data_IF_390025228983
#
_entry.id   IF_390025228983
#
_cell.length_a   1.000
_cell.length_b   1.000
_cell.length_c   1.000
_cell.angle_alpha   90.00
_cell.angle_beta   90.00
_cell.angle_gamma   90.00
#
_symmetry.space_group_name_H-M   'P 1'
#
loop_
_entity.id
_entity.type
_entity.pdbx_description
1 polymer ?
#
# COMPACT_ATOMS: atom_id res chain seq x y z
N UNK A 1 -57.72 31.60 10.12
CA UNK A 1 -58.20 32.07 8.57
C UNK A 1 -57.69 30.81 7.53
N UNK A 2 -58.26 30.53 6.79
CA UNK A 2 -57.97 29.06 6.17
C UNK A 2 -57.92 30.24 4.65
N UNK A 3 -56.80 29.82 3.63
CA UNK A 3 -56.99 30.41 2.44
C UNK A 3 -56.30 29.24 1.14
N UNK A 4 -57.11 28.35 0.82
CA UNK A 4 -57.08 27.45 -0.43
C UNK A 4 -56.71 27.92 -1.40
N UNK A 5 -55.98 27.75 -2.15
CA UNK A 5 -55.97 27.97 -3.96
C UNK A 5 -55.84 26.74 -4.74
N UNK A 6 -57.18 26.18 -5.28
CA UNK A 6 -57.19 25.33 -6.32
C UNK A 6 -56.67 26.34 -7.59
N UNK A 7 -55.90 25.93 -8.57
CA UNK A 7 -55.92 25.64 -10.04
C UNK A 7 -56.07 24.80 -11.06
N UNK A 8 -57.20 25.31 -11.54
CA UNK A 8 -57.26 24.19 -12.76
C UNK A 8 -56.25 23.67 -13.63
N UNK A 9 -56.91 22.36 -14.15
CA UNK A 9 -56.10 21.78 -15.61
C UNK A 9 -56.84 22.64 -16.65
N UNK A 10 -55.72 22.76 -17.84
CA UNK A 10 -55.95 22.32 -18.89
C UNK A 10 -55.22 21.83 -19.83
N UNK A 11 -56.13 20.99 -20.83
CA UNK A 11 -55.70 19.96 -21.40
C UNK A 11 -55.14 20.81 -23.07
N UNK A 12 -54.80 20.77 -23.37
CA UNK A 12 -54.76 21.19 -24.73
C UNK A 12 -53.77 19.47 -25.78
N UNK A 13 -54.98 18.98 -26.46
CA UNK A 13 -54.58 17.95 -27.82
C UNK A 13 -54.04 18.82 -28.60
N UNK A 14 -52.79 18.43 -29.21
CA UNK A 14 -52.32 18.68 -30.76
C UNK A 14 -51.60 17.48 -31.26
N UNK A 15 -52.02 16.92 -31.72
CA UNK A 15 -51.86 15.92 -33.01
C UNK A 15 -50.42 16.45 -33.88
N UNK A 16 -49.85 16.05 -34.08
CA UNK A 16 -49.04 16.10 -35.27
C UNK A 16 -48.90 14.71 -35.94
N UNK A 17 -48.75 14.59 -37.08
CA UNK A 17 -48.62 13.63 -37.90
C UNK A 17 -47.39 13.26 -38.08
N UNK A 18 -47.19 11.64 -38.57
CA UNK A 18 -45.74 10.84 -38.69
C UNK A 18 -45.41 11.33 -40.26
N UNK A 19 -43.83 12.36 -39.83
CA UNK A 19 -42.58 11.57 -41.14
C UNK A 19 -42.21 10.89 -41.02
N UNK A 20 -41.49 9.96 -41.81
CA UNK A 20 -40.75 8.42 -40.99
C UNK A 20 -39.14 9.10 -41.41
N UNK A 21 -38.26 8.99 -40.73
CA UNK A 21 -36.80 9.29 -41.17
C UNK A 21 -36.21 8.47 -40.63
N UNK A 22 -35.82 6.90 -41.70
CA UNK A 22 -35.08 6.19 -40.50
C UNK A 22 -33.71 6.82 -39.81
N UNK A 23 -33.60 6.01 -38.61
CA UNK A 23 -32.57 6.16 -37.83
C UNK A 23 -31.60 4.99 -38.14
N UNK A 24 -30.44 5.17 -38.67
CA UNK A 24 -29.11 4.11 -38.26
C UNK A 24 -28.78 3.89 -36.92
N UNK A 25 -29.30 3.00 -36.25
CA UNK A 25 -29.04 2.93 -34.56
C UNK A 25 -27.83 2.26 -35.06
N UNK A 26 -26.74 3.09 -34.84
CA UNK A 26 -25.08 2.70 -34.51
C UNK A 26 -24.87 2.03 -33.28
N UNK A 27 -24.87 0.72 -33.14
CA UNK A 27 -24.38 0.00 -32.28
C UNK A 27 -23.11 0.11 -31.36
N UNK A 28 -23.21 1.58 -30.50
CA UNK A 28 -22.24 1.60 -29.76
C UNK A 28 -21.75 0.39 -29.21
N UNK A 29 -20.60 -0.44 -29.78
CA UNK A 29 -19.91 -1.31 -29.23
C UNK A 29 -19.73 -1.08 -27.58
N UNK A 30 -20.78 -1.81 -26.82
CA UNK A 30 -20.09 -1.73 -25.11
C UNK A 30 -18.35 -2.38 -25.61
N UNK A 31 -17.42 -1.64 -25.23
CA UNK A 31 -16.15 -2.26 -24.50
C UNK A 31 -16.18 -3.06 -23.38
N UNK A 32 -16.02 -4.11 -23.59
CA UNK A 32 -15.86 -5.10 -22.41
C UNK A 32 -14.23 -4.84 -22.15
N UNK A 33 -13.93 -4.04 -21.21
CA UNK A 33 -12.86 -4.08 -20.89
C UNK A 33 -12.62 -5.35 -20.42
N UNK A 34 -12.03 -6.26 -20.76
CA UNK A 34 -11.25 -7.42 -19.84
C UNK A 34 -10.79 -7.05 -18.72
N UNK A 35 -11.05 -7.56 -17.54
CA UNK A 35 -10.76 -7.29 -16.27
C UNK A 35 -9.37 -7.67 -16.32
N UNK A 36 -8.22 -6.95 -16.02
CA UNK A 36 -6.66 -7.12 -16.41
C UNK A 36 -6.98 -9.01 -14.83
N UNK A 37 -6.45 -10.03 -15.30
CA UNK A 37 -5.94 -11.20 -14.99
C UNK A 37 -4.78 -10.88 -13.76
N UNK A 38 -5.59 -11.06 -12.49
CA UNK A 38 -4.45 -11.16 -10.94
C UNK A 38 -3.22 -11.99 -11.41
N UNK A 39 -2.33 -11.64 -10.85
CA UNK A 39 -0.84 -12.16 -10.91
C UNK A 39 -0.87 -12.85 -9.28
N UNK A 40 -0.72 -14.35 -9.20
CA UNK A 40 -0.59 -14.50 -7.40
C UNK A 40 1.09 -14.14 -7.50
N UNK A 41 1.81 -13.86 -6.51
CA UNK A 41 3.40 -13.90 -6.32
C UNK A 41 3.62 -14.54 -4.81
N UNK A 42 2.57 -15.20 -4.37
CA UNK A 42 3.07 -15.92 -3.53
C UNK A 42 1.87 -17.34 -3.95
N UNK A 43 2.16 -18.03 -4.17
CA UNK A 43 1.59 -19.53 -4.52
C UNK A 43 1.32 -20.70 -3.28
N UNK A 44 1.42 -20.13 -2.23
CA UNK A 44 0.91 -21.01 -0.86
C UNK A 44 1.77 -22.19 -0.74
N UNK A 45 2.88 -22.81 -1.31
CA UNK A 45 3.25 -23.84 -0.96
C UNK A 45 4.54 -23.18 -1.16
N UNK A 46 5.45 -22.78 -1.50
CA UNK A 46 6.84 -22.40 -1.20
C UNK A 46 7.51 -20.65 -1.50
N UNK A 47 8.45 -20.46 -1.81
CA UNK A 47 8.99 -18.98 -2.04
C UNK A 47 9.41 -19.25 -3.63
N UNK A 48 9.00 -19.71 -4.74
CA UNK A 48 8.87 -19.84 -5.89
C UNK A 48 8.58 -18.58 -6.81
N UNK A 49 9.63 -17.38 -7.28
CA UNK A 49 9.57 -16.19 -7.50
C UNK A 49 10.17 -14.90 -6.77
N UNK A 50 10.62 -15.44 -5.15
CA UNK A 50 11.21 -14.89 -4.68
C UNK A 50 12.70 -15.02 -4.06
N UNK A 51 13.90 -14.30 -3.56
CA UNK A 51 14.73 -14.98 -3.28
C UNK A 51 14.50 -13.97 -1.79
N UNK A 52 15.50 -14.66 -0.56
CA UNK A 52 15.57 -14.42 0.53
C UNK A 52 17.10 -13.14 0.77
N UNK A 53 16.95 -11.91 1.22
CA UNK A 53 18.53 -11.63 1.76
C UNK A 53 18.44 -11.16 3.48
N UNK A 54 19.40 -11.76 3.65
CA UNK A 54 19.22 -11.55 5.72
C UNK A 54 20.43 -10.98 5.83
N UNK A 55 20.25 -9.75 6.63
CA UNK A 55 21.36 -8.55 7.09
C UNK A 55 22.46 -9.49 7.59
N UNK A 56 24.06 -9.09 7.01
CA UNK A 56 25.44 -9.50 7.62
C UNK A 56 25.34 -11.28 6.78
N UNK A 57 24.17 -11.81 6.09
CA UNK A 57 24.86 -13.05 5.59
C UNK A 57 25.07 -12.80 4.36
N UNK A 58 23.89 -12.13 3.40
CA UNK A 58 23.45 -11.91 2.01
C UNK A 58 22.30 -12.76 1.66
N UNK A 59 22.52 -12.61 0.00
CA UNK A 59 21.34 -13.66 -0.72
C UNK A 59 21.29 -15.12 -0.39
N UNK A 60 19.84 -15.99 0.05
CA UNK A 60 19.67 -17.27 0.08
C UNK A 60 20.08 -17.45 1.07
N UNK A 61 21.17 -16.88 2.28
CA UNK A 61 21.61 -17.66 3.23
C UNK A 61 20.82 -17.60 4.48
N UNK A 62 20.15 -17.94 4.73
CA UNK A 62 18.82 -18.05 5.65
C UNK A 62 18.94 -19.07 6.95
N UNK A 63 20.19 -19.55 7.57
CA UNK A 63 20.33 -20.76 8.06
C UNK A 63 19.34 -20.73 9.43
N UNK A 64 18.34 -19.73 9.79
CA UNK A 64 17.59 -19.57 11.21
C UNK A 64 16.24 -19.58 10.16
N UNK A 65 15.76 -20.21 9.07
CA UNK A 65 14.48 -19.93 8.24
C UNK A 65 13.68 -18.43 9.14
N UNK A 66 14.59 -17.02 9.23
CA UNK A 66 13.57 -16.30 9.02
C UNK A 66 12.50 -16.16 8.34
N UNK A 67 12.68 -16.62 6.77
CA UNK A 67 11.51 -16.46 5.96
C UNK A 67 11.30 -17.84 5.61
N UNK A 68 10.33 -18.67 5.65
CA UNK A 68 9.80 -19.97 6.11
C UNK A 68 8.40 -19.72 4.85
N UNK A 69 7.88 -20.78 4.64
CA UNK A 69 6.27 -21.44 4.05
C UNK A 69 5.82 -22.40 4.97
N UNK A 70 5.28 -21.81 5.84
CA UNK A 70 4.60 -22.69 7.27
C UNK A 70 2.71 -23.07 6.51
N UNK A 71 2.44 -24.34 6.88
CA UNK A 71 0.67 -24.26 6.73
C UNK A 71 0.17 -23.44 5.36
N UNK A 72 0.69 -23.22 4.50
CA UNK A 72 0.13 -22.29 3.39
C UNK A 72 0.33 -20.98 3.79
N UNK A 73 1.43 -19.95 4.39
CA UNK A 73 1.43 -19.33 4.87
C UNK A 73 3.03 -18.71 4.93
N UNK A 74 3.44 -17.61 4.27
CA UNK A 74 4.92 -17.06 4.07
C UNK A 74 4.81 -16.73 5.85
N UNK A 75 5.48 -17.36 6.68
CA UNK A 75 6.19 -17.10 8.03
C UNK A 75 7.52 -16.57 7.87
N UNK A 76 7.33 -14.92 8.35
CA UNK A 76 8.46 -14.35 8.94
C UNK A 76 8.81 -14.10 10.17
N UNK A 77 9.93 -15.13 10.76
CA UNK A 77 10.25 -14.94 12.43
C UNK A 77 10.39 -13.41 12.80
N UNK A 78 10.45 -12.39 11.91
CA UNK A 78 11.43 -11.36 12.83
C UNK A 78 12.90 -11.68 13.46
N UNK A 79 13.51 -12.36 13.97
CA UNK A 79 14.56 -12.80 14.55
C UNK A 79 15.88 -12.25 13.74
N UNK A 80 16.18 -11.94 12.46
CA UNK A 80 17.27 -11.71 12.14
C UNK A 80 16.38 -9.86 10.81
N UNK A 81 16.98 -9.34 10.90
CA UNK A 81 16.73 -8.36 9.65
C UNK A 81 16.83 -8.68 8.42
N UNK A 82 16.04 -8.75 7.39
CA UNK A 82 16.26 -8.65 6.00
C UNK A 82 14.57 -8.97 5.08
N UNK A 83 14.62 -9.10 4.31
CA UNK A 83 13.55 -9.25 3.35
C UNK A 83 13.55 -10.35 2.47
N UNK A 84 12.64 -11.18 2.32
CA UNK A 84 11.91 -11.61 0.39
C UNK A 84 11.87 -10.47 -0.31
N UNK A 85 12.46 -10.85 -1.23
CA UNK A 85 12.59 -9.79 -2.85
C UNK A 85 12.02 -10.60 -3.98
N UNK A 86 11.20 -10.34 -5.00
CA UNK A 86 10.56 -10.39 -5.77
C UNK A 86 11.45 -10.68 -6.97
N UNK A 87 11.62 -11.95 -7.75
CA UNK A 87 12.59 -11.60 -8.96
C UNK A 87 12.61 -10.60 -10.11
N UNK A 88 10.61 -10.81 -10.30
CA UNK A 88 10.41 -9.44 -11.04
C UNK A 88 10.34 -8.25 -10.48
N UNK A 89 10.45 -7.22 -12.12
CA UNK A 89 10.32 -6.12 -11.23
C UNK A 89 8.65 -5.67 -12.15
N UNK A 90 8.23 -4.52 -11.78
CA UNK A 90 7.13 -4.41 -11.89
C UNK A 90 6.62 -2.84 -11.74
N UNK A 91 5.61 -2.57 -12.48
CA UNK A 91 5.07 -1.12 -12.10
C UNK A 91 3.28 -0.79 -13.03
N UNK A 92 2.75 0.20 -12.85
CA UNK A 92 1.50 -0.20 -13.20
C UNK A 92 0.50 -0.60 -12.37
N UNK A 93 0.78 -1.04 -11.14
CA UNK A 93 -0.18 -2.20 -10.41
C UNK A 93 -1.08 -1.67 -9.29
N UNK A 94 -1.99 -2.81 -9.20
CA UNK A 94 -2.72 -2.79 -7.31
C UNK A 94 -1.75 -4.01 -7.29
N UNK A 95 -1.03 -4.06 -5.54
CA UNK A 95 -0.53 -4.74 -5.38
C UNK A 95 -1.54 -4.90 -3.73
N UNK A 96 -1.28 -6.80 -3.41
CA UNK A 96 -2.40 -6.71 -2.27
C UNK A 96 -1.56 -7.60 -1.41
N UNK A 97 -1.14 -7.13 -0.25
CA UNK A 97 -0.28 -8.07 1.12
C UNK A 97 -1.35 -8.09 1.92
N UNK A 98 -2.16 -9.67 1.94
CA UNK A 98 -2.91 -9.59 3.50
C UNK A 98 -2.04 -10.51 4.64
N UNK A 99 -1.60 -9.63 5.37
CA UNK A 99 -0.83 -9.94 6.69
C UNK A 99 -1.50 -10.13 7.73
N UNK A 100 -0.86 -10.96 9.29
CA UNK A 100 -1.29 -10.56 10.65
C UNK A 100 0.18 -10.90 11.16
N UNK A 101 0.29 -10.23 12.67
CA UNK A 101 1.55 -10.39 13.21
C UNK A 101 1.00 -11.74 13.98
N UNK A 102 2.07 -12.45 14.48
CA UNK A 102 2.63 -12.94 15.33
C UNK A 102 2.44 -13.01 16.70
N UNK A 103 2.93 -13.41 17.88
CA UNK A 103 2.89 -12.88 19.52
C UNK A 103 4.58 -12.41 19.43
N UNK A 104 5.39 -12.80 19.01
CA UNK A 104 7.12 -12.44 19.12
C UNK A 104 7.89 -11.26 18.60
N UNK A 105 8.21 -10.65 19.26
CA UNK A 105 9.27 -10.04 18.84
C UNK A 105 10.52 -10.46 19.35
N UNK A 106 11.55 -9.49 18.73
CA UNK A 106 12.79 -10.00 19.19
C UNK A 106 13.28 -8.78 19.14
N UNK A 107 15.37 -8.64 19.68
CA UNK A 107 16.30 -7.52 20.05
C UNK A 107 16.34 -6.80 18.55
N UNK A 108 16.49 -5.24 18.56
CA UNK A 108 16.20 -4.58 19.34
C UNK A 108 15.05 -4.18 19.42
N UNK A 109 13.83 -4.92 18.95
CA UNK A 109 12.83 -4.65 18.95
C UNK A 109 11.75 -4.94 19.99
N UNK A 110 12.38 -6.19 21.51
CA UNK A 110 11.58 -6.58 22.03
C UNK A 110 10.06 -6.01 22.50
N UNK A 111 10.87 -4.80 23.21
CA UNK A 111 9.25 -4.04 23.73
C UNK A 111 8.65 -2.90 23.02
N UNK A 112 9.13 -2.73 21.28
CA UNK A 112 9.11 -1.55 20.62
C UNK A 112 7.56 -2.09 19.86
N UNK A 113 7.09 -1.18 18.84
CA UNK A 113 5.82 -1.24 18.44
C UNK A 113 6.22 -2.58 17.10
N UNK A 114 5.65 -3.89 16.64
CA UNK A 114 5.81 -4.51 16.12
C UNK A 114 6.27 -4.11 14.63
N UNK A 115 7.34 -4.26 13.78
CA UNK A 115 7.02 -3.86 12.72
C UNK A 115 7.76 -4.31 11.23
N UNK A 116 7.32 -4.01 10.29
CA UNK A 116 7.88 -4.75 8.73
C UNK A 116 7.20 -3.85 7.67
N UNK A 117 7.70 -4.30 6.75
CA UNK A 117 7.20 -3.07 5.29
C UNK A 117 6.92 -4.10 3.89
N UNK A 118 6.21 -2.85 3.47
CA UNK A 118 6.22 -3.46 1.91
C UNK A 118 7.22 -2.53 0.66
N UNK A 119 8.20 -2.79 0.76
CA UNK A 119 9.04 -2.22 -0.48
C UNK A 119 9.02 -2.30 -1.35
N UNK A 120 8.61 -0.69 -2.18
CA UNK A 120 7.61 -0.92 -3.80
C UNK A 120 8.87 -0.63 -4.73
N UNK A 121 8.95 -0.41 -5.41
CA UNK A 121 10.11 -0.44 -6.87
C UNK A 121 11.75 -0.38 -6.08
N UNK A 122 12.05 -1.56 -5.60
CA UNK A 122 13.06 -1.48 -4.81
C UNK A 122 14.03 -1.94 -6.08
N UNK A 123 14.98 -0.86 -6.32
CA UNK A 123 16.20 -1.07 -7.27
C UNK A 123 17.95 -1.02 -6.17
N UNK A 124 18.96 -0.80 -7.50
CA UNK A 124 19.72 -0.98 -6.60
C UNK A 124 20.87 -2.89 -6.48
N UNK A 125 21.50 -2.51 -5.69
CA UNK A 125 22.17 -3.86 -4.79
C UNK A 125 21.51 -3.93 -3.42
N UNK A 126 21.31 -5.34 -3.20
CA UNK A 126 20.57 -6.13 -1.97
C UNK A 126 21.13 -5.35 -0.89
N UNK A 127 20.96 -5.08 0.38
CA UNK A 127 21.42 -4.60 1.64
C UNK A 127 21.90 -3.05 0.83
N UNK A 128 21.63 -2.42 -0.03
CA UNK A 128 22.46 -1.12 -0.64
C UNK A 128 21.75 0.21 0.62
N UNK A 129 20.51 0.26 1.35
CA UNK A 129 20.34 0.47 2.51
C UNK A 129 20.65 -0.18 3.67
N UNK A 130 21.33 0.77 4.70
CA UNK A 130 21.65 0.38 5.77
C UNK A 130 22.01 -1.08 6.24
N UNK A 131 22.55 -1.94 4.50
CA UNK A 131 23.35 -3.34 4.58
C UNK A 131 22.17 -4.17 4.71
N UNK A 132 20.89 -3.41 4.65
CA UNK A 132 19.37 -4.74 4.82
C UNK A 132 18.98 -4.71 3.31
N UNK A 133 18.47 -3.25 3.11
CA UNK A 133 17.09 -3.22 1.80
C UNK A 133 17.87 -2.40 0.39
N UNK A 134 17.18 -3.14 -0.69
CA UNK A 134 17.43 -2.26 -1.36
C UNK A 134 16.34 -0.95 -1.52
N UNK A 135 17.17 0.43 -2.42
CA UNK A 135 16.79 1.46 -2.17
C UNK A 135 15.28 1.10 -2.78
N UNK A 136 14.23 2.18 -2.52
CA UNK A 136 12.79 2.14 -2.64
C UNK A 136 11.76 2.78 -2.11
N UNK A 137 10.56 2.90 -2.37
CA UNK A 137 9.19 3.45 -1.46
C UNK A 137 8.56 3.10 -0.62
N UNK A 138 9.12 3.10 0.51
CA UNK A 138 8.09 2.14 1.25
C UNK A 138 6.68 2.60 2.12
N UNK A 139 5.72 1.19 1.89
CA UNK A 139 4.64 1.60 2.35
C UNK A 139 4.84 0.71 3.91
N UNK A 140 4.78 1.36 4.68
CA UNK A 140 5.70 0.73 6.09
C UNK A 140 3.93 0.01 7.14
N UNK A 141 4.69 -1.33 7.54
CA UNK A 141 3.58 -1.90 8.08
C UNK A 141 4.29 -1.95 9.67
N UNK A 142 3.90 -0.87 10.25
CA UNK A 142 4.28 -0.92 12.28
C UNK A 142 3.03 -0.55 13.08
N UNK A 143 2.91 -1.27 13.91
CA UNK A 143 1.17 -0.88 14.73
C UNK A 143 1.68 0.61 15.29
N UNK A 144 0.23 0.81 14.61
CA UNK A 144 -0.42 2.43 14.56
C UNK A 144 0.15 3.59 13.59
N UNK A 145 1.06 2.63 12.66
CA UNK A 145 1.46 3.62 11.80
C UNK A 145 1.67 2.77 10.13
N UNK A 146 0.77 2.10 10.20
CA UNK A 146 0.58 1.17 8.78
C UNK A 146 -0.03 1.81 7.56
N UNK A 147 0.86 2.05 6.71
CA UNK A 147 0.17 2.74 5.45
C UNK A 147 0.99 4.17 5.74
N UNK A 148 2.44 4.29 6.74
CA UNK A 148 3.25 5.49 6.70
C UNK A 148 3.80 5.27 5.13
N UNK A 149 3.87 6.51 4.64
CA UNK A 149 5.36 6.14 3.45
C UNK A 149 6.64 6.79 3.76
N UNK A 150 7.66 6.08 3.69
CA UNK A 150 9.25 6.01 3.58
C UNK A 150 9.69 6.35 2.61
N UNK A 151 10.71 7.19 2.35
CA UNK A 151 11.82 6.90 1.31
C UNK A 151 13.05 6.45 1.95
N UNK A 152 13.22 5.30 1.46
CA UNK A 152 13.92 4.39 1.97
C UNK A 152 15.47 4.29 0.57
N UNK A 153 16.20 5.97 0.85
CA UNK A 153 16.95 6.38 -0.61
C UNK A 153 18.38 6.89 0.26
N UNK A 154 19.43 7.40 -0.43
CA UNK A 154 20.68 8.09 -0.14
C UNK A 154 20.58 9.03 0.15
N UNK A 155 19.22 10.09 0.48
CA UNK A 155 18.88 11.39 0.44
C UNK A 155 19.06 12.28 -0.97
N UNK A 156 18.98 11.45 -2.16
CA UNK A 156 19.52 12.02 -3.67
C UNK A 156 17.80 12.19 -4.13
N UNK A 157 17.79 13.27 -5.10
CA UNK A 157 16.35 13.33 -5.60
C UNK A 157 16.09 11.96 -6.39
N UNK A 158 17.07 11.22 -6.71
CA UNK A 158 16.27 9.77 -7.33
C UNK A 158 15.78 8.80 -6.52
N UNK A 159 15.29 9.37 -5.07
CA UNK A 159 14.63 8.34 -4.39
C UNK A 159 13.66 10.12 -3.94
N UNK A 160 12.56 9.83 -3.87
CA UNK A 160 12.02 11.08 -3.61
C UNK A 160 9.73 10.47 -3.75
N UNK A 161 9.06 11.30 -2.85
CA UNK A 161 7.94 11.60 -3.16
C UNK A 161 7.21 12.88 -2.57
N UNK A 162 6.23 13.47 -3.04
CA UNK A 162 5.50 14.39 -2.61
C UNK A 162 4.13 13.42 -2.25
N UNK A 163 3.68 14.30 -1.14
CA UNK A 163 2.14 14.23 -0.47
C UNK A 163 1.54 15.23 0.01
N UNK A 164 0.04 15.65 0.17
CA UNK A 164 0.10 16.69 0.34
C UNK A 164 0.06 15.93 1.95
N UNK A 165 0.35 17.13 2.94
CA UNK A 165 0.34 17.14 3.98
C UNK A 165 -0.52 18.35 4.93
N UNK A 166 -0.99 17.88 6.21
CA UNK A 166 -1.64 19.17 7.07
C UNK A 166 -0.52 20.06 7.65
N UNK A 167 -0.67 21.10 7.90
CA UNK A 167 -0.02 22.11 8.38
C UNK A 167 0.91 21.31 9.59
N UNK A 168 2.50 21.89 8.98
CA UNK A 168 3.17 21.46 10.11
C UNK A 168 2.88 21.78 11.71
N UNK A 169 2.98 20.76 12.32
CA UNK A 169 2.98 20.81 13.89
C UNK A 169 4.26 20.71 14.69
N UNK A 170 4.54 22.11 16.05
CA UNK A 170 5.74 21.69 15.89
C UNK A 170 5.86 20.46 17.13
N UNK A 171 7.12 19.55 16.78
CA UNK A 171 7.30 18.34 17.29
C UNK A 171 6.41 16.81 16.68
N UNK A 172 5.80 17.26 16.11
CA UNK A 172 5.25 16.46 14.99
C UNK A 172 5.44 15.47 13.61
N UNK A 173 5.31 14.84 13.48
CA UNK A 173 5.39 14.44 11.13
C UNK A 173 4.71 15.00 10.81
N UNK A 174 5.07 14.47 9.59
CA UNK A 174 4.06 15.47 8.94
C UNK A 174 3.25 14.57 7.82
N UNK A 175 1.74 14.24 8.35
CA UNK A 175 0.89 13.94 8.41
C UNK A 175 0.12 14.15 7.34
N UNK A 176 -0.38 12.98 6.63
CA UNK A 176 -1.02 13.11 4.92
C UNK A 176 -2.65 13.94 5.08
N UNK A 177 -2.77 14.39 4.30
CA UNK A 177 -3.93 14.71 4.55
C UNK A 177 -4.63 15.18 2.58
N UNK A 178 -5.57 14.54 2.93
CA UNK A 178 -6.36 15.12 0.96
C UNK A 178 -6.48 16.39 1.12
N UNK A 179 -5.99 17.08 0.15
CA UNK A 179 -6.32 18.26 -0.26
C UNK A 179 -5.12 19.60 0.65
N UNK A 180 -4.47 18.85 0.96
CA UNK A 180 -3.26 19.72 2.24
C UNK A 180 -2.29 20.29 1.04
N UNK A 181 -1.71 20.66 2.23
CA UNK A 181 -0.37 21.53 1.14
C UNK A 181 1.60 20.18 1.03
N UNK A 182 1.22 20.52 -0.75
CA UNK A 182 2.18 19.21 -1.38
C UNK A 182 4.09 19.89 -0.68
N UNK A 183 4.35 18.46 -0.11
CA UNK A 183 5.39 18.06 0.35
C UNK A 183 6.34 17.32 -0.19
N UNK A 184 7.73 17.40 -0.64
CA UNK A 184 7.94 16.58 -1.22
C UNK A 184 9.31 16.49 -0.46
N UNK A 185 9.75 14.98 0.00
CA UNK A 185 11.09 14.29 0.67
C UNK A 185 11.74 13.41 0.05
N UNK A 186 12.94 13.25 0.12
CA UNK A 186 13.74 12.50 -0.61
C UNK A 186 14.53 11.56 0.58
N UNK A 187 13.81 11.23 2.17
CA UNK A 187 14.32 11.17 3.37
C UNK A 187 13.40 10.94 3.70
N UNK A 188 13.36 10.58 5.07
CA UNK A 188 12.01 10.55 5.83
C UNK A 188 10.95 9.74 5.81
N UNK A 189 9.73 10.26 6.33
CA UNK A 189 8.42 9.65 6.73
C UNK A 189 7.61 11.04 6.33
N UNK A 190 6.24 9.89 5.83
CA UNK A 190 4.78 10.66 5.99
C UNK A 190 4.19 9.92 6.31
N UNK A 191 3.62 10.55 7.68
CA UNK A 191 2.89 9.33 8.55
C UNK A 191 1.57 9.76 8.21
N UNK A 192 0.39 8.78 7.69
CA UNK A 192 -0.86 8.30 7.19
C UNK A 192 -1.70 9.28 7.97
N UNK A 193 -2.83 9.20 7.33
CA UNK A 193 -3.91 10.57 7.33
C UNK A 193 -4.48 10.63 9.52
N UNK A 194 -4.54 9.14 10.16
CA UNK A 194 -4.71 9.48 11.53
C UNK A 194 -4.25 8.67 12.49
N UNK A 195 -2.38 9.20 11.86
CA UNK A 195 -1.41 8.91 12.93
C UNK A 195 -1.90 9.48 14.10
N UNK A 196 -1.68 9.05 15.10
CA UNK A 196 -2.26 9.21 16.55
C UNK A 196 -0.63 10.20 17.18
N UNK A 197 -0.81 11.01 17.50
CA UNK A 197 0.03 12.52 17.46
C UNK A 197 0.84 11.76 19.02
N UNK A 198 -0.10 11.13 19.78
CA UNK A 198 0.91 10.05 21.22
C UNK A 198 1.35 9.27 20.68
N UNK A 199 1.65 8.58 19.38
CA UNK A 199 2.12 7.28 18.71
C UNK A 199 3.39 7.13 20.02
N UNK A 200 3.94 5.93 20.20
CA UNK A 200 4.78 5.86 20.96
C UNK A 200 5.37 4.59 20.64
N UNK A 201 6.55 3.87 20.42
CA UNK A 201 7.39 2.70 19.77
C UNK A 201 7.26 1.98 21.19
N UNK A 202 6.31 1.11 21.17
CA UNK A 202 6.16 0.40 22.17
C UNK A 202 4.93 -0.47 21.70
N UNK A 203 5.63 -1.89 21.67
CA UNK A 203 4.48 -3.33 21.44
C UNK A 203 3.02 -3.04 21.94
N UNK A 204 2.35 -3.58 20.96
CA UNK A 204 0.69 -3.40 21.37
C UNK A 204 0.24 -1.92 20.99
N UNK A 205 0.97 -1.03 20.47
CA UNK A 205 0.71 0.66 20.31
C UNK A 205 -0.59 0.48 19.27
N UNK A 206 -2.12 1.27 19.89
CA UNK A 206 -3.19 1.44 19.34
C UNK A 206 -3.41 2.69 19.08
N UNK A 207 -3.55 3.62 18.19
CA UNK A 207 -3.86 4.91 17.77
C UNK A 207 -5.43 4.48 18.08
N UNK A 208 -5.93 6.02 18.21
CA UNK A 208 -7.28 6.59 18.56
C UNK A 208 -8.40 5.86 17.30
N UNK A 209 -7.85 6.22 16.47
CA UNK A 209 -8.35 6.08 14.89
C UNK A 209 -8.18 4.78 14.21
N UNK A 210 -7.15 4.23 15.14
CA UNK A 210 -6.23 3.27 13.87
C UNK A 210 -7.27 2.13 13.71
N UNK A 211 -7.19 2.03 11.91
CA UNK A 211 -7.84 0.97 11.22
C UNK A 211 -7.24 -0.42 10.85
N UNK A 212 -6.01 -0.48 11.40
CA UNK A 212 -5.51 -1.86 11.40
C UNK A 212 -5.87 -3.04 12.88
N UNK A 213 -6.23 -3.85 12.32
CA UNK A 213 -6.66 -5.04 13.32
C UNK A 213 -5.31 -5.64 14.72
N UNK A 214 -6.03 -5.72 15.66
CA UNK A 214 -5.60 -6.17 16.85
C UNK A 214 -4.63 -7.29 16.16
N UNK A 215 -3.43 -7.83 16.55
CA UNK A 215 -2.64 -9.27 16.75
C UNK A 215 -3.19 -10.13 16.25
N UNK A 216 -2.57 -11.16 15.51
CA UNK A 216 -3.04 -12.52 15.20
C UNK A 216 -4.66 -12.56 14.34
N UNK A 217 -4.91 -11.19 14.43
CA UNK A 217 -5.93 -10.60 13.05
C UNK A 217 -5.41 -10.43 11.50
N UNK A 218 -6.20 -10.88 10.86
CA UNK A 218 -5.62 -10.33 9.44
C UNK A 218 -5.75 -9.22 8.56
N UNK A 219 -4.69 -8.85 8.72
CA UNK A 219 -4.83 -6.79 7.33
C UNK A 219 -4.80 -7.29 6.33
N UNK A 220 -4.90 -6.51 5.81
CA UNK A 220 -5.15 -6.06 4.24
C UNK A 220 -4.17 -5.12 3.58
N UNK A 221 -2.97 -5.21 3.06
CA UNK A 221 -2.74 -3.33 2.29
C UNK A 221 -2.83 -3.49 1.24
N UNK A 222 -2.98 -2.58 0.54
CA UNK A 222 -3.34 -2.25 -1.10
C UNK A 222 -2.42 -1.63 -1.44
N UNK A 223 -1.60 -1.25 -1.97
CA UNK A 223 -1.02 -0.42 -3.31
C UNK A 223 -1.25 -0.11 -4.66
N UNK A 224 -2.08 1.00 -4.73
CA UNK A 224 -2.50 1.33 -6.02
C UNK A 224 -1.25 2.15 -6.42
N UNK A 225 -0.64 1.54 -7.92
CA UNK A 225 0.37 2.00 -8.17
C UNK A 225 0.22 2.69 -9.83
N UNK A 226 0.10 3.99 -10.07
CA UNK A 226 -0.05 3.92 -11.64
C UNK A 226 0.73 5.20 -12.04
N UNK A 227 2.01 5.29 -13.11
CA UNK A 227 3.14 6.06 -13.23
C UNK A 227 3.50 6.26 -12.35
N UNK A 228 3.44 7.72 -11.57
CA UNK A 228 4.60 8.09 -10.52
C UNK A 228 3.67 8.43 -9.17
N UNK A 229 2.67 7.99 -9.29
CA UNK A 229 1.70 7.88 -8.46
C UNK A 229 1.27 7.13 -7.40
N UNK A 230 1.16 6.22 -6.17
CA UNK A 230 1.21 5.69 -5.14
C UNK A 230 0.25 5.91 -4.26
N UNK A 231 -0.86 5.44 -4.15
CA UNK A 231 -2.05 5.35 -2.60
C UNK A 231 -2.26 4.04 -1.90
N UNK A 232 -1.93 3.97 -0.72
CA UNK A 232 -1.93 3.08 0.13
C UNK A 232 -3.55 3.20 0.99
N UNK A 233 -3.99 1.77 1.02
CA UNK A 233 -5.18 1.44 1.45
C UNK A 233 -4.94 0.30 3.06
N UNK A 234 -5.31 0.20 4.03
CA UNK A 234 -5.39 -0.69 4.86
C UNK A 234 -7.14 -0.94 5.46
N UNK A 235 -7.69 -1.82 5.49
CA UNK A 235 -8.47 -2.69 4.98
C UNK A 235 -9.51 -2.05 4.53
N UNK A 236 -9.22 -1.31 3.44
CA UNK A 236 -9.96 -0.80 2.17
C UNK A 236 -10.26 1.09 2.57
N UNK A 237 -9.62 1.34 3.77
CA UNK A 237 -9.36 2.90 4.09
C UNK A 237 -8.31 3.43 3.33
N UNK A 238 -8.85 4.68 2.75
CA UNK A 238 -7.31 5.00 2.25
C UNK A 238 -6.91 5.75 2.95
N UNK A 239 -5.18 5.29 3.02
CA UNK A 239 -4.42 5.86 4.62
C UNK A 239 -3.22 7.20 4.08
N UNK A 240 -2.94 6.74 2.85
CA UNK A 240 -1.66 7.61 2.40
C UNK A 240 -1.76 7.65 0.72
N UNK A 241 -1.17 9.05 0.09
CA UNK A 241 -1.49 9.28 -0.88
C UNK A 241 0.15 10.20 -1.43
N UNK A 242 0.86 9.30 -2.14
CA UNK A 242 2.13 10.20 -3.19
C UNK A 242 2.05 10.58 -4.22
N UNK A 243 2.45 11.15 -5.02
CA UNK A 243 2.93 11.58 -6.47
C UNK A 243 4.25 11.91 -6.74
N UNK A 244 4.56 12.19 -7.93
CA UNK A 244 5.71 12.22 -8.24
C UNK A 244 6.51 11.47 -7.58
N UNK A 245 6.30 10.21 -7.90
CA UNK A 245 7.41 9.35 -6.61
C UNK A 245 8.43 8.72 -7.64
N UNK A 246 9.50 8.53 -7.35
CA UNK A 246 10.48 7.93 -7.98
C UNK A 246 11.42 7.10 -6.98
N UNK A 247 11.56 5.64 -7.22
CA UNK A 247 12.01 5.25 -8.92
C UNK A 247 9.97 4.51 -9.23
N UNK A 248 9.71 4.73 -10.27
CA UNK A 248 8.07 4.33 -10.67
C UNK A 248 8.00 2.61 -11.25
N UNK A 249 9.50 2.38 -11.42
CA UNK A 249 9.63 0.82 -11.28
C UNK A 249 10.18 -0.25 -10.38
N UNK A 250 10.24 -1.11 -10.00
CA UNK A 250 11.23 -2.17 -9.72
C UNK A 250 10.68 -3.01 -8.98
N UNK A 251 11.52 -4.10 -8.00
CA UNK A 251 10.99 -5.25 -7.44
C UNK A 251 10.14 -4.81 -6.10
N UNK A 252 9.52 -6.14 -5.92
CA UNK A 252 8.77 -5.69 -3.94
C UNK A 252 9.42 -6.51 -3.04
N UNK A 253 9.99 -5.69 -1.95
CA UNK A 253 10.00 -6.46 -0.53
C UNK A 253 9.42 -6.35 0.27
N UNK A 254 9.24 -7.92 1.26
CA UNK A 254 8.48 -7.66 2.42
C UNK A 254 9.67 -7.83 3.33
N UNK A 255 9.48 -7.10 4.66
CA UNK A 255 10.78 -6.86 5.55
C UNK A 255 10.14 -8.16 6.66
N UNK A 256 11.68 -8.57 7.36
CA UNK A 256 11.30 -8.53 8.32
C UNK A 256 12.36 -7.58 9.34
N UNK A 257 11.78 -7.08 10.45
CA UNK A 257 12.11 -6.40 11.09
C UNK A 257 12.00 -6.31 12.76
N UNK A 258 11.86 -7.18 13.05
CA UNK A 258 12.40 -7.85 15.00
C UNK A 258 11.09 -7.93 15.09
N UNK A 259 10.45 -8.40 14.25
CA UNK A 259 8.69 -8.68 14.93
C UNK A 259 7.94 -9.82 13.97
N UNK A 260 7.67 -11.07 14.34
CA UNK A 260 6.80 -11.54 14.09
C UNK A 260 5.57 -11.84 12.97
N UNK A 261 5.66 -12.06 11.92
CA UNK A 261 4.32 -11.83 10.87
C UNK A 261 3.83 -13.01 10.06
N UNK A 262 2.86 -13.42 9.43
CA UNK A 262 2.73 -14.13 8.58
C UNK A 262 1.63 -13.59 7.54
N UNK A 263 1.99 -13.82 6.40
CA UNK A 263 0.94 -13.63 4.75
C UNK A 263 0.75 -14.63 4.51
N UNK A 264 -0.77 -14.18 3.78
CA UNK A 264 -1.55 -15.31 3.19
C UNK A 264 -1.20 -15.14 2.08
N UNK A 265 -1.38 -13.85 1.35
CA UNK A 265 -1.62 -13.62 -0.02
C UNK A 265 -0.53 -11.89 -0.39
N UNK A 266 0.07 -12.46 -1.40
CA UNK A 266 1.00 -11.83 -2.03
C UNK A 266 0.37 -11.50 -3.86
N UNK A 267 -0.67 -10.56 -4.23
CA UNK A 267 -0.84 -10.87 -5.38
C UNK A 267 -0.86 -9.10 -6.55
N UNK A 268 -0.65 -9.56 -7.18
CA UNK A 268 -1.07 -8.04 -8.11
C UNK A 268 -1.67 -8.10 -9.47
N UNK A 269 -2.60 -6.99 -9.51
CA UNK A 269 -3.69 -6.61 -10.85
C UNK A 269 -3.06 -5.79 -11.44
N UNK A 270 -2.27 -6.02 -12.71
CA UNK A 270 -2.03 -5.06 -13.57
C UNK A 270 -2.98 -3.69 -13.92
N UNK A 271 -2.07 -2.85 -14.18
CA UNK A 271 -3.20 -1.18 -13.98
C UNK A 271 -2.08 -0.76 -15.81
N UNK A 272 -3.19 -0.58 -16.59
CA UNK A 272 -3.24 0.54 -17.55
C UNK A 272 -2.05 2.03 -17.31
N UNK A 273 -1.28 1.85 -18.19
CA UNK A 273 -0.50 3.37 -17.87
C UNK A 273 -1.72 3.76 -18.60
N UNK A 274 -1.93 5.05 -17.93
CA UNK A 274 -2.22 6.44 -18.49
C UNK A 274 -1.97 7.03 -18.96
#
# INVERSE_FOLDING_TARGET
MKKVFLFSLALIALSFIMDGCGTTKSKQGASTGSKAKSISLFNGQNLDGWYKFVKGRGRDNDPKNVFSVEKGLIHISGEEYGCITSNEEYSNYKLTVEFKWGPKTYSPRVDKARDSGILLHSIGEDGGYSGTWMYSIECQIIEGGTGDFLVVGDGTKKFSLTSNVAPKQQGKGNVYLAGGQPLTINGGRIDWFARDPEWKDVVGFRGKNDVEKPVGQWNKVECVVIGDKVSAYLNGVLVNEAYHVTPTKGKIQIQSEGAEMFVRKVEIVPLASN
#
